data_IF_003168353805
#
_entry.id   IF_003168353805
#
_cell.length_a   1.000
_cell.length_b   1.000
_cell.length_c   1.000
_cell.angle_alpha   90.00
_cell.angle_beta   90.00
_cell.angle_gamma   90.00
#
_symmetry.space_group_name_H-M   'P 1'
#
loop_
_entity.id
_entity.type
_entity.pdbx_description
1 polymer ?
#
# COMPACT_ATOMS: atom_id res chain seq x y z
N UNK A 1 16.97 2.31 11.80
CA UNK A 1 17.15 2.69 11.34
C UNK A 1 16.51 2.95 11.08
N UNK A 2 16.49 2.92 11.36
CA UNK A 2 16.20 3.23 10.62
C UNK A 2 16.26 3.57 10.50
N UNK A 3 16.08 3.74 10.99
CA UNK A 3 15.80 4.57 10.73
C UNK A 3 16.41 4.45 9.80
N UNK A 4 16.89 4.91 10.21
CA UNK A 4 16.70 5.36 9.05
C UNK A 4 17.31 6.18 8.43
N UNK A 5 16.59 6.48 8.40
CA UNK A 5 16.69 7.32 8.05
C UNK A 5 15.96 7.74 7.91
N UNK A 6 15.54 8.49 7.44
CA UNK A 6 14.94 8.97 7.06
C UNK A 6 14.62 9.85 6.37
N UNK A 7 14.61 10.03 6.17
CA UNK A 7 14.73 10.61 5.74
C UNK A 7 14.72 11.89 6.16
N UNK A 8 16.05 12.73 6.23
CA UNK A 8 16.28 13.57 6.34
C UNK A 8 15.96 14.30 5.70
N UNK A 9 15.18 14.13 4.39
CA UNK A 9 14.86 14.83 3.51
C UNK A 9 14.02 15.17 3.59
N UNK A 10 13.12 14.43 3.90
CA UNK A 10 11.54 14.16 4.24
C UNK A 10 10.98 13.42 2.88
N UNK A 11 11.93 13.11 2.39
CA UNK A 11 11.28 11.86 1.19
C UNK A 11 11.43 10.87 1.78
N UNK A 12 11.17 9.69 1.63
CA UNK A 12 11.14 8.81 1.59
C UNK A 12 12.15 8.08 1.48
N UNK A 13 13.33 6.94 2.38
CA UNK A 13 14.25 6.84 1.95
C UNK A 13 14.39 6.03 1.04
N UNK A 14 13.49 4.87 0.43
CA UNK A 14 13.46 4.22 -0.81
C UNK A 14 11.99 4.28 -1.57
N UNK A 15 12.56 4.63 -3.00
CA UNK A 15 11.06 4.43 -3.95
C UNK A 15 11.15 3.47 -3.77
N UNK A 16 10.03 2.95 -4.65
CA UNK A 16 9.18 1.49 -4.63
C UNK A 16 9.86 0.54 -5.12
N UNK A 17 11.09 0.91 -6.65
CA UNK A 17 12.03 0.21 -7.77
C UNK A 17 12.49 -0.65 -6.42
N UNK A 18 13.38 0.56 -5.36
CA UNK A 18 14.17 0.06 -4.98
C UNK A 18 14.21 -0.52 -3.39
N UNK A 19 12.34 -0.74 -3.10
CA UNK A 19 11.89 -1.66 -2.04
C UNK A 19 12.04 -2.73 -3.07
N UNK A 20 11.45 -3.21 -4.33
CA UNK A 20 11.33 -4.54 -4.76
C UNK A 20 12.47 -4.76 -4.62
N UNK A 21 13.83 -4.05 -5.33
CA UNK A 21 15.31 -4.69 -5.48
C UNK A 21 15.74 -5.14 -4.21
N UNK A 22 15.26 -4.20 -2.66
CA UNK A 22 15.81 -4.90 -1.38
C UNK A 22 14.82 -6.19 -1.00
N UNK A 23 14.03 -6.01 -1.22
CA UNK A 23 12.90 -7.43 -1.15
C UNK A 23 13.39 -8.75 -1.84
N UNK A 24 14.33 -8.31 -3.25
CA UNK A 24 14.55 -9.35 -3.74
C UNK A 24 15.50 -10.08 -3.53
N UNK A 25 16.67 -8.84 -2.64
CA UNK A 25 18.00 -9.54 -2.00
C UNK A 25 17.51 -10.17 -0.71
N UNK A 26 16.24 -10.34 0.13
CA UNK A 26 16.37 -10.75 1.44
C UNK A 26 15.62 -12.13 1.09
N UNK A 27 15.46 -12.87 2.29
CA UNK A 27 14.66 -14.73 2.28
C UNK A 27 13.97 -14.10 3.54
N UNK A 28 12.99 -15.43 3.36
CA UNK A 28 12.11 -15.71 4.15
C UNK A 28 11.02 -15.03 4.74
N UNK A 29 11.08 -14.47 5.82
CA UNK A 29 10.11 -14.07 6.77
C UNK A 29 10.89 -12.34 6.54
N UNK A 30 11.73 -11.87 6.15
CA UNK A 30 12.28 -10.74 5.79
C UNK A 30 11.65 -10.30 4.50
N UNK A 31 11.91 -11.14 3.65
CA UNK A 31 11.39 -11.10 2.32
C UNK A 31 9.99 -10.63 2.40
N UNK A 32 9.03 -11.57 3.42
CA UNK A 32 7.80 -11.43 3.41
C UNK A 32 7.41 -10.27 3.57
N UNK A 33 8.12 -9.55 4.63
CA UNK A 33 7.90 -8.31 5.43
C UNK A 33 8.16 -7.02 4.57
N UNK A 34 8.77 -7.60 3.80
CA UNK A 34 9.58 -6.16 2.97
C UNK A 34 7.96 -6.25 2.06
N UNK A 35 8.10 -7.10 1.32
CA UNK A 35 6.74 -7.11 -0.09
C UNK A 35 5.05 -6.48 0.89
N UNK A 36 4.99 -7.25 1.84
CA UNK A 36 4.19 -6.44 2.28
C UNK A 36 4.34 -5.32 3.06
N UNK A 37 4.74 -4.77 2.97
CA UNK A 37 5.32 -3.56 3.33
C UNK A 37 4.89 -2.43 1.73
N UNK A 38 5.37 -3.17 0.92
CA UNK A 38 5.87 -2.59 -0.26
C UNK A 38 3.97 -2.70 -0.98
N UNK A 39 3.28 -3.71 -0.84
CA UNK A 39 1.75 -3.40 -1.10
C UNK A 39 1.12 -2.56 -0.26
N UNK A 40 1.79 -2.55 1.03
CA UNK A 40 0.44 -1.21 1.74
C UNK A 40 1.01 -0.01 1.50
N UNK A 41 2.30 0.15 1.30
CA UNK A 41 2.70 1.23 0.83
C UNK A 41 1.94 2.05 -0.58
N UNK A 42 1.89 0.71 -1.37
CA UNK A 42 1.39 1.16 -3.23
C UNK A 42 0.01 1.43 -2.98
N UNK A 43 -0.74 0.37 -2.00
CA UNK A 43 -2.22 0.53 -2.23
C UNK A 43 -2.74 1.83 -0.97
N UNK A 44 -1.68 2.10 -0.12
CA UNK A 44 -2.24 3.66 0.33
C UNK A 44 -2.45 4.45 -0.80
N UNK A 45 -1.12 4.42 -1.16
CA UNK A 45 -0.80 5.88 -2.20
C UNK A 45 -2.06 5.93 -3.41
N UNK A 46 -2.10 4.68 -3.70
CA UNK A 46 -3.37 4.62 -5.05
C UNK A 46 -4.07 4.66 -4.76
N UNK A 47 -4.67 4.14 -3.69
CA UNK A 47 -5.89 4.11 -2.85
C UNK A 47 -6.80 5.33 -2.37
N UNK A 48 -5.95 6.15 -1.41
CA UNK A 48 -6.24 7.32 -0.95
C UNK A 48 -5.87 8.53 -1.42
N UNK A 49 -4.68 8.28 -2.16
CA UNK A 49 -4.32 9.81 -2.51
C UNK A 49 -3.48 9.41 -3.47
N UNK A 50 -4.00 9.15 -5.04
CA UNK A 50 -3.66 8.75 -6.36
C UNK A 50 -3.87 9.86 -6.84
N UNK A 51 -4.13 11.50 -6.73
CA UNK A 51 -3.80 12.31 -7.33
C UNK A 51 -1.96 12.97 -6.46
N UNK A 52 -1.50 12.34 -5.47
CA UNK A 52 -0.04 12.53 -5.41
C UNK A 52 1.08 11.89 -6.43
N UNK A 53 0.17 10.38 -7.39
CA UNK A 53 0.91 10.02 -8.37
C UNK A 53 1.11 10.53 -9.50
N UNK A 54 0.32 11.57 -9.75
CA UNK A 54 -0.29 11.91 -11.22
C UNK A 54 1.07 13.50 -10.87
N UNK A 55 2.36 13.84 -11.65
CA UNK A 55 2.65 14.72 -11.60
C UNK A 55 2.86 15.04 -12.92
N UNK A 56 2.41 15.67 -13.83
CA UNK A 56 2.64 15.90 -14.62
C UNK A 56 2.00 15.79 -16.03
N UNK A 57 2.63 15.41 -16.60
CA UNK A 57 2.14 14.44 -17.70
C UNK A 57 1.48 13.45 -17.97
N UNK A 58 3.15 12.59 -17.36
CA UNK A 58 2.47 11.38 -17.73
C UNK A 58 2.84 10.42 -16.53
N UNK A 59 1.76 11.26 -15.99
CA UNK A 59 1.48 10.37 -14.84
C UNK A 59 0.93 9.44 -14.85
N UNK A 60 0.15 8.90 -15.36
CA UNK A 60 -0.68 7.53 -15.51
C UNK A 60 0.37 6.73 -15.33
N UNK A 61 1.24 6.63 -15.93
CA UNK A 61 2.01 5.91 -15.41
C UNK A 61 2.55 5.27 -14.49
N UNK A 62 2.44 6.55 -13.31
CA UNK A 62 2.88 6.25 -12.11
C UNK A 62 2.44 5.55 -11.08
N UNK A 63 0.65 5.84 -11.42
CA UNK A 63 -0.13 5.13 -10.65
C UNK A 63 -0.36 3.76 -11.01
N UNK A 64 -0.16 3.45 -12.00
CA UNK A 64 -0.34 1.75 -13.22
C UNK A 64 0.87 1.41 -12.91
N UNK A 65 1.73 1.87 -12.20
CA UNK A 65 3.08 1.19 -11.73
C UNK A 65 2.75 0.86 -10.33
N UNK A 66 2.32 1.72 -9.39
CA UNK A 66 1.76 1.75 -8.02
C UNK A 66 1.18 0.39 -7.87
N UNK A 67 -0.29 0.23 -8.84
CA UNK A 67 -0.68 -0.67 -8.11
C UNK A 67 0.17 -1.95 -8.76
N UNK A 68 0.46 -2.04 -10.11
CA UNK A 68 1.75 -3.53 -10.34
C UNK A 68 2.27 -3.48 -9.18
N UNK A 69 2.97 -2.98 -8.80
CA UNK A 69 4.11 -2.71 -7.68
C UNK A 69 3.40 -3.90 -6.33
N UNK A 70 2.06 -3.27 -6.39
CA UNK A 70 1.86 -3.66 -5.02
C UNK A 70 1.03 -4.82 -5.39
N UNK A 71 0.47 -4.99 -6.45
CA UNK A 71 0.01 -6.69 -6.41
C UNK A 71 0.74 -7.62 -6.86
N UNK A 72 2.06 -7.35 -7.39
CA UNK A 72 2.85 -7.94 -7.13
C UNK A 72 3.31 -8.13 -5.88
N UNK A 73 3.52 -7.40 -5.25
CA UNK A 73 4.54 -7.84 -3.42
C UNK A 73 3.55 -8.62 -3.07
N UNK A 74 2.07 -8.28 -3.02
CA UNK A 74 1.14 -8.95 -2.02
C UNK A 74 1.17 -10.13 -2.16
N UNK A 75 1.31 -10.49 -3.85
CA UNK A 75 1.29 -12.11 -4.34
C UNK A 75 2.44 -12.66 -3.64
N UNK A 76 3.42 -12.07 -4.40
CA UNK A 76 5.02 -12.72 -3.28
C UNK A 76 4.73 -12.97 -2.14
N UNK A 77 4.29 -12.03 -1.14
CA UNK A 77 4.14 -12.31 0.10
C UNK A 77 3.00 -13.41 0.46
N UNK A 78 1.99 -13.29 0.04
CA UNK A 78 1.23 -14.42 0.16
C UNK A 78 1.81 -15.98 -0.34
N UNK A 79 2.87 -16.28 -1.19
CA UNK A 79 3.65 -17.63 -1.18
C UNK A 79 4.46 -17.92 -0.35
N UNK A 80 4.77 -16.87 0.81
CA UNK A 80 5.90 -16.91 1.64
C UNK A 80 5.43 -17.36 2.89
N UNK A 81 5.56 -18.97 3.76
CA UNK A 81 5.20 -18.95 4.45
C UNK A 81 5.32 -18.27 5.45
N UNK A 82 4.52 -17.48 6.93
CA UNK A 82 5.16 -16.69 8.01
C UNK A 82 5.48 -18.03 8.76
N UNK A 83 6.52 -17.36 9.42
CA UNK A 83 7.06 -18.18 10.69
C UNK A 83 6.10 -18.18 11.72
N UNK A 84 5.88 -17.02 12.11
CA UNK A 84 4.68 -16.44 13.36
C UNK A 84 3.39 -16.94 12.78
N UNK A 85 2.58 -17.24 13.64
CA UNK A 85 1.26 -17.22 13.06
C UNK A 85 0.39 -16.20 13.58
N UNK A 86 0.99 -15.38 13.90
CA UNK A 86 0.29 -14.52 13.99
C UNK A 86 0.57 -13.14 13.05
N UNK A 87 1.36 -13.52 12.30
CA UNK A 87 1.52 -12.82 11.04
C UNK A 87 0.11 -12.47 10.33
N UNK A 88 0.11 -11.94 9.67
CA UNK A 88 -1.21 -11.43 8.47
C UNK A 88 -1.16 -12.86 7.77
N UNK A 89 -2.44 -13.45 7.70
CA UNK A 89 -2.47 -14.66 6.71
C UNK A 89 -2.79 -14.45 5.37
N UNK A 90 -1.60 -15.37 5.05
CA UNK A 90 -1.37 -16.02 3.34
C UNK A 90 -2.42 -15.41 2.16
N UNK A 91 -3.94 -16.78 2.99
CA UNK A 91 -5.14 -15.88 2.20
C UNK A 91 -5.25 -14.66 2.01
N UNK A 92 -5.45 -13.67 3.02
CA UNK A 92 -6.04 -12.34 2.81
C UNK A 92 -4.83 -11.64 2.06
N UNK A 93 -3.92 -12.10 2.23
CA UNK A 93 -2.39 -11.11 0.94
C UNK A 93 -2.83 -11.65 -0.21
N UNK A 94 -3.06 -12.91 -0.74
CA UNK A 94 -3.45 -13.66 -2.03
C UNK A 94 -4.73 -12.76 -2.08
N UNK A 95 -6.40 -12.06 -1.69
CA UNK A 95 -6.67 -11.21 -1.91
C UNK A 95 -6.64 -10.14 -1.81
N UNK A 96 -5.53 -9.54 -1.29
CA UNK A 96 -5.54 -7.92 -1.86
C UNK A 96 -4.82 -7.86 -3.08
N UNK A 97 -3.91 -8.84 -2.99
CA UNK A 97 -3.28 -8.96 -5.01
C UNK A 97 -4.16 -8.97 -5.93
N UNK A 98 -5.54 -9.52 -5.66
CA UNK A 98 -6.15 -9.89 -6.46
C UNK A 98 -7.17 -8.84 -6.60
N UNK A 99 -7.22 -8.43 -5.62
CA UNK A 99 -8.06 -7.55 -5.60
C UNK A 99 -8.01 -6.30 -5.65
N UNK A 100 -7.05 -5.88 -6.08
CA UNK A 100 -5.92 -4.65 -5.53
C UNK A 100 -6.83 -3.70 -5.87
N UNK A 101 -7.28 -3.31 -7.26
CA UNK A 101 -7.98 -2.39 -7.63
C UNK A 101 -9.47 -2.00 -7.06
N UNK A 102 -9.82 -3.00 -6.89
CA UNK A 102 -11.21 -2.75 -5.74
C UNK A 102 -11.29 -2.13 -4.49
N UNK A 103 -9.81 -2.99 -4.11
CA UNK A 103 -9.25 -1.82 -2.91
C UNK A 103 -9.20 -0.50 -3.19
N UNK A 104 -8.36 -0.27 -4.01
CA UNK A 104 -8.33 1.36 -4.47
C UNK A 104 -9.13 1.97 -4.49
N UNK A 105 -10.33 1.61 -5.20
CA UNK A 105 -11.31 1.78 -5.44
C UNK A 105 -12.00 2.28 -4.12
N UNK A 106 -12.36 1.09 -3.26
CA UNK A 106 -13.07 1.42 -2.43
C UNK A 106 -12.37 2.30 -1.07
N UNK A 107 -10.78 2.48 -1.23
CA UNK A 107 -10.31 3.47 -0.26
C UNK A 107 -10.73 5.01 -0.85
N UNK A 108 -10.74 5.17 -2.35
CA UNK A 108 -10.98 6.37 -2.96
C UNK A 108 -12.45 6.57 -2.20
N UNK A 109 -13.39 5.45 -2.39
CA UNK A 109 -14.76 6.09 -2.17
C UNK A 109 -14.80 6.29 -0.59
N UNK A 110 -14.12 5.95 0.59
CA UNK A 110 -14.18 6.10 1.66
C UNK A 110 -13.36 7.67 1.97
N UNK A 111 -12.20 7.82 1.54
CA UNK A 111 -11.82 9.53 1.56
C UNK A 111 -13.10 10.07 0.81
N UNK A 112 -13.42 10.12 -0.18
CA UNK A 112 -14.27 10.80 -0.48
C UNK A 112 -15.63 10.72 0.24
N UNK A 113 -16.26 9.92 0.90
CA UNK A 113 -17.16 10.17 2.06
C UNK A 113 -16.70 10.92 3.05
N UNK A 114 -15.42 11.05 3.39
CA UNK A 114 -15.04 11.49 4.49
C UNK A 114 -14.99 13.27 4.45
N UNK A 115 -14.24 13.43 3.04
CA UNK A 115 -14.29 14.63 2.95
C UNK A 115 -15.80 15.27 2.71
N UNK A 116 -16.84 14.50 2.14
CA UNK A 116 -18.20 15.10 1.93
C UNK A 116 -18.59 15.27 3.51
N UNK A 117 -18.36 14.31 4.22
CA UNK A 117 -18.96 14.30 5.55
C UNK A 117 -18.44 15.20 6.41
N UNK A 118 -17.62 16.18 5.83
CA UNK A 118 -17.10 16.91 7.18
C UNK A 118 -18.06 17.96 7.14
N UNK A 119 -18.73 18.09 6.07
CA UNK A 119 -19.66 19.19 5.91
C UNK A 119 -21.18 18.95 6.64
N UNK A 120 -20.46 18.15 7.73
CA UNK A 120 -21.65 18.23 8.55
C UNK A 120 -22.09 17.38 8.96
N UNK A 121 -21.74 16.53 8.81
CA UNK A 121 -22.63 15.22 8.91
C UNK A 121 -22.18 14.42 9.99
N UNK A 122 -21.98 14.03 10.27
CA UNK A 122 -21.74 13.44 11.33
C UNK A 122 -20.59 12.25 11.21
N UNK A 123 -20.98 12.40 10.18
CA UNK A 123 -19.63 11.61 9.28
C UNK A 123 -19.23 10.59 10.01
N UNK A 124 -17.52 10.99 10.11
CA UNK A 124 -16.98 10.00 10.17
C UNK A 124 -17.39 8.48 11.10
N UNK A 125 -17.41 9.47 12.41
CA UNK A 125 -18.19 9.06 13.46
C UNK A 125 -18.99 7.77 13.34
N UNK A 126 -20.41 8.45 12.56
CA UNK A 126 -21.21 7.51 12.44
C UNK A 126 -20.81 6.31 11.57
N UNK A 127 -19.91 6.57 10.69
CA UNK A 127 -19.76 5.43 10.19
C UNK A 127 -18.85 4.69 10.26
N UNK A 128 -17.73 4.68 11.06
CA UNK A 128 -16.98 4.07 11.49
C UNK A 128 -17.10 3.24 12.74
N UNK A 129 -17.88 4.14 13.59
CA UNK A 129 -18.10 3.20 14.49
C UNK A 129 -19.26 2.72 14.37
N UNK A 130 -19.56 2.92 13.57
CA UNK A 130 -20.79 2.01 13.76
C UNK A 130 -20.81 0.84 13.51
#
# INVERSE_FOLDING_TARGET
>A
MVHRVRGVTGKPLMSVPEMVAEASARLGDAKRELHLHIGDFTLFWAGIYPEALQDGDEDTSKFEAYCCFGKRSYKIASEIEAADKTAVPSTLLERLSDRFDLCCYSLREIRRQWESGDDGQCGPGSILLN
#
